data_IF_492754600132
#
_entry.id   IF_492754600132
#
_cell.length_a   1.000
_cell.length_b   1.000
_cell.length_c   1.000
_cell.angle_alpha   90.00
_cell.angle_beta   90.00
_cell.angle_gamma   90.00
#
_symmetry.space_group_name_H-M   'P 1'
#
loop_
_entity.id
_entity.type
_entity.pdbx_description
1 polymer ?
#
# COMPACT_ATOMS: atom_id res chain seq x y z
N UNK A 1 30.08 -28.79 -21.67
CA UNK A 1 28.80 -27.78 -21.79
C UNK A 1 27.68 -27.85 -20.77
N UNK A 2 27.08 -26.55 -20.54
CA UNK A 2 26.02 -27.07 -19.55
C UNK A 2 24.75 -26.28 -19.57
N UNK A 3 23.41 -26.64 -19.75
CA UNK A 3 22.42 -25.72 -19.29
C UNK A 3 21.31 -26.27 -18.42
N UNK A 4 21.04 -24.77 -18.00
CA UNK A 4 19.97 -24.81 -16.79
C UNK A 4 18.76 -24.74 -17.17
N UNK A 5 17.74 -25.41 -16.80
CA UNK A 5 16.23 -25.63 -16.57
C UNK A 5 15.66 -25.33 -15.66
N UNK A 6 14.94 -24.28 -16.00
CA UNK A 6 13.87 -23.73 -14.67
C UNK A 6 12.79 -23.45 -15.26
N UNK A 7 11.75 -24.21 -14.83
CA UNK A 7 10.35 -24.76 -15.25
C UNK A 7 9.45 -23.36 -14.47
N UNK A 8 8.68 -22.80 -14.77
CA UNK A 8 8.27 -21.47 -13.89
C UNK A 8 6.95 -22.22 -13.10
N UNK A 9 6.96 -22.29 -11.75
CA UNK A 9 6.54 -22.94 -10.82
C UNK A 9 6.49 -24.22 -10.70
N UNK A 10 7.07 -24.93 -11.65
CA UNK A 10 7.33 -26.49 -11.65
C UNK A 10 8.54 -26.73 -12.11
N UNK A 11 7.79 -28.53 -12.11
CA UNK A 11 9.64 -29.30 -12.96
C UNK A 11 9.42 -30.14 -13.86
N UNK A 12 8.45 -29.77 -14.34
CA UNK A 12 7.48 -30.78 -15.48
C UNK A 12 8.48 -30.96 -16.89
N UNK A 13 9.33 -30.31 -16.73
CA UNK A 13 10.30 -30.40 -18.27
C UNK A 13 11.65 -31.50 -17.51
N UNK A 14 11.99 -31.59 -16.06
CA UNK A 14 12.78 -32.43 -15.77
C UNK A 14 13.02 -33.94 -16.40
N UNK A 15 11.72 -34.63 -16.53
CA UNK A 15 12.38 -36.48 -16.83
C UNK A 15 12.35 -36.29 -17.98
N UNK A 16 11.78 -35.45 -19.14
CA UNK A 16 11.98 -35.12 -20.38
C UNK A 16 13.67 -35.10 -20.57
N UNK A 17 14.16 -33.62 -19.64
CA UNK A 17 15.94 -33.65 -20.24
C UNK A 17 16.59 -34.47 -19.65
N UNK A 18 16.00 -35.18 -18.54
CA UNK A 18 16.84 -36.45 -18.53
C UNK A 18 17.10 -37.32 -19.04
N UNK A 19 15.73 -37.92 -19.68
CA UNK A 19 15.55 -38.81 -20.73
C UNK A 19 16.83 -38.71 -22.48
N UNK A 20 16.71 -37.39 -22.39
CA UNK A 20 17.90 -37.03 -23.81
C UNK A 20 19.06 -36.87 -23.33
N UNK A 21 19.88 -37.11 -22.09
CA UNK A 21 21.30 -37.52 -22.09
C UNK A 21 21.91 -38.46 -22.23
N UNK A 22 22.68 -38.87 -22.96
CA UNK A 22 23.23 -40.22 -23.30
C UNK A 22 24.48 -40.16 -22.32
N UNK A 23 24.51 -41.47 -22.03
CA UNK A 23 25.29 -41.92 -20.77
C UNK A 23 26.67 -41.35 -21.34
N UNK A 24 28.04 -40.21 -21.06
CA UNK A 24 29.18 -40.32 -21.19
C UNK A 24 29.14 -38.79 -22.40
N UNK A 25 28.17 -38.42 -23.04
CA UNK A 25 28.18 -36.41 -23.23
C UNK A 25 28.73 -35.92 -22.03
N UNK A 26 29.79 -35.30 -22.80
CA UNK A 26 30.51 -33.72 -21.92
C UNK A 26 29.33 -32.75 -21.41
N UNK A 27 28.17 -32.99 -21.42
CA UNK A 27 27.20 -32.32 -21.29
C UNK A 27 25.91 -32.12 -20.10
N UNK A 28 26.49 -31.17 -19.35
CA UNK A 28 25.47 -31.08 -18.07
C UNK A 28 23.96 -30.66 -18.07
N UNK A 29 23.11 -31.07 -17.74
CA UNK A 29 21.67 -30.61 -17.13
C UNK A 29 21.91 -29.80 -15.79
N UNK A 30 21.94 -28.48 -15.45
CA UNK A 30 21.68 -27.74 -13.89
C UNK A 30 19.71 -27.92 -13.78
N UNK A 31 19.41 -28.53 -12.53
CA UNK A 31 18.40 -28.52 -12.57
C UNK A 31 17.33 -27.41 -11.68
N UNK A 32 16.71 -26.74 -11.48
CA UNK A 32 16.30 -25.82 -10.93
C UNK A 32 14.37 -25.14 -11.07
N UNK A 33 14.10 -24.50 -10.10
CA UNK A 33 12.69 -23.83 -11.07
C UNK A 33 12.65 -22.70 -10.16
N UNK A 34 11.78 -22.13 -11.05
CA UNK A 34 11.31 -20.36 -11.02
C UNK A 34 9.99 -20.46 -9.95
N UNK A 35 10.67 -20.13 -8.45
CA UNK A 35 9.64 -20.14 -7.49
C UNK A 35 9.26 -18.99 -7.05
N UNK A 36 8.11 -19.03 -6.63
CA UNK A 36 7.11 -17.58 -6.18
C UNK A 36 7.38 -17.55 -4.58
N UNK A 37 8.29 -16.78 -4.56
CA UNK A 37 8.28 -16.02 -2.94
C UNK A 37 7.16 -15.04 -2.93
N UNK A 38 6.70 -15.80 -1.64
CA UNK A 38 5.38 -14.24 -0.92
C UNK A 38 5.95 -14.36 0.68
N UNK A 39 6.39 -12.54 0.76
CA UNK A 39 6.42 -12.43 1.93
C UNK A 39 5.53 -12.64 2.89
N UNK A 40 5.49 -13.65 3.82
CA UNK A 40 4.59 -13.88 4.65
C UNK A 40 4.31 -13.46 6.14
N UNK A 41 6.07 -12.17 6.21
CA UNK A 41 6.09 -11.92 7.32
C UNK A 41 5.78 -10.31 7.50
N UNK A 42 5.39 -9.96 6.41
CA UNK A 42 5.22 -8.41 5.95
C UNK A 42 3.30 -8.71 6.71
N UNK A 43 3.38 -8.12 8.07
CA UNK A 43 1.66 -7.94 8.78
C UNK A 43 1.11 -6.92 7.93
N UNK A 44 -0.06 -7.34 8.07
CA UNK A 44 -0.87 -6.05 7.72
C UNK A 44 -0.37 -4.87 7.83
N UNK A 45 -0.08 -4.02 8.89
CA UNK A 45 0.49 -2.87 9.28
C UNK A 45 1.88 -2.98 9.64
N UNK A 46 2.49 -1.99 8.49
CA UNK A 46 3.93 -1.65 8.59
C UNK A 46 4.11 -0.89 9.78
N UNK A 47 5.43 -1.00 10.13
CA UNK A 47 6.22 -0.37 11.40
C UNK A 47 5.30 -0.32 12.72
N UNK A 48 4.94 -1.69 12.86
CA UNK A 48 4.08 -1.54 13.89
C UNK A 48 5.17 -0.89 15.50
N UNK A 49 4.51 -0.28 16.25
CA UNK A 49 5.26 0.29 17.70
C UNK A 49 4.74 -0.25 18.76
N UNK A 50 3.79 -1.19 19.02
CA UNK A 50 2.75 -1.67 19.87
C UNK A 50 1.79 -0.56 20.06
N UNK A 51 1.04 -0.12 19.62
CA UNK A 51 0.00 1.35 19.76
C UNK A 51 -1.31 0.15 20.14
N UNK A 52 -2.07 1.15 20.90
CA UNK A 52 -3.26 0.22 21.13
C UNK A 52 -4.36 0.66 19.87
N UNK A 53 -5.44 0.21 19.86
CA UNK A 53 -6.11 0.09 18.64
C UNK A 53 -6.61 1.39 18.97
N UNK A 54 -7.54 2.39 20.15
CA UNK A 54 -7.70 3.56 20.61
C UNK A 54 -6.69 4.70 20.03
N UNK A 55 -5.46 4.26 19.98
CA UNK A 55 -4.12 5.41 19.22
C UNK A 55 -4.74 6.25 18.20
N UNK A 56 -4.19 7.80 18.20
CA UNK A 56 -4.43 8.61 17.61
C UNK A 56 -4.20 8.22 16.07
N UNK A 57 -4.67 8.56 14.77
CA UNK A 57 -4.30 7.85 13.62
C UNK A 57 -4.48 9.75 12.60
N UNK A 58 -3.71 9.57 12.05
CA UNK A 58 -4.16 10.36 10.57
C UNK A 58 -4.52 9.78 9.57
N UNK A 59 -5.23 9.79 8.79
CA UNK A 59 -6.02 9.41 7.46
C UNK A 59 -5.64 10.19 6.33
N UNK A 60 -5.26 9.58 5.44
CA UNK A 60 -4.58 10.56 4.34
C UNK A 60 -4.86 9.99 2.70
N UNK A 61 -4.90 10.98 1.99
CA UNK A 61 -5.05 10.43 0.24
C UNK A 61 -4.08 11.26 -0.18
N UNK A 62 -3.57 11.50 -1.50
CA UNK A 62 -2.62 12.49 -2.45
C UNK A 62 -3.38 12.35 -3.82
N UNK A 63 -3.48 13.44 -4.47
CA UNK A 63 -3.56 13.42 -5.63
C UNK A 63 -2.27 13.70 -6.99
N UNK A 64 -1.87 12.74 -7.96
CA UNK A 64 -0.63 13.20 -8.44
C UNK A 64 -0.65 13.42 -9.82
N UNK A 65 0.53 13.60 -10.51
CA UNK A 65 0.33 13.50 -11.73
C UNK A 65 0.93 12.40 -12.37
N UNK A 66 0.82 11.35 -11.66
CA UNK A 66 0.63 9.94 -12.53
C UNK A 66 1.38 9.05 -10.92
N UNK A 67 1.58 7.44 -11.56
CA UNK A 67 1.38 6.37 -10.72
C UNK A 67 3.10 6.23 -10.43
N UNK A 68 3.76 6.64 -11.05
CA UNK A 68 5.41 6.58 -10.40
C UNK A 68 6.04 7.91 -9.12
N UNK A 69 5.85 7.34 -7.94
CA UNK A 69 7.15 7.92 -6.97
C UNK A 69 7.90 8.67 -7.64
N UNK A 70 8.86 8.05 -8.27
CA UNK A 70 10.17 8.58 -8.32
C UNK A 70 9.80 9.49 -10.14
N UNK A 71 8.75 9.77 -10.25
CA UNK A 71 8.83 10.12 -11.95
C UNK A 71 7.95 11.41 -11.93
N UNK A 72 6.95 11.18 -11.13
CA UNK A 72 5.45 12.05 -10.74
C UNK A 72 5.76 12.66 -9.45
N UNK A 73 4.67 13.64 -9.52
CA UNK A 73 4.62 14.38 -8.43
C UNK A 73 3.43 14.49 -8.08
N UNK A 74 3.48 15.10 -6.22
CA UNK A 74 1.72 15.54 -5.57
C UNK A 74 1.44 16.75 -6.49
N UNK A 75 0.18 16.87 -5.95
CA UNK A 75 -0.67 17.75 -6.45
C UNK A 75 -1.89 18.60 -5.58
N UNK A 76 -2.20 17.65 -4.57
CA UNK A 76 -3.00 17.46 -3.61
C UNK A 76 -2.62 16.85 -2.74
N UNK A 77 -2.44 17.30 -1.22
CA UNK A 77 -2.77 16.08 0.34
C UNK A 77 -3.76 16.51 0.88
N UNK A 78 -4.23 15.14 0.88
CA UNK A 78 -5.83 15.76 1.55
C UNK A 78 -5.40 14.51 3.28
N UNK A 79 -5.78 15.21 4.58
CA UNK A 79 -5.90 14.34 5.92
C UNK A 79 -7.06 14.53 6.66
N UNK A 80 -7.05 13.38 7.50
CA UNK A 80 -8.53 13.94 8.63
C UNK A 80 -7.42 12.80 9.61
N UNK A 81 -7.51 13.88 11.25
CA UNK A 81 -7.15 13.38 12.28
C UNK A 81 -8.13 12.83 13.06
N UNK A 82 -7.99 11.65 13.48
CA UNK A 82 -8.49 10.60 13.74
C UNK A 82 -8.09 10.36 15.77
N UNK A 83 -8.98 10.62 16.50
CA UNK A 83 -8.54 10.63 18.04
C UNK A 83 -9.71 10.14 18.78
N UNK A 84 -9.47 9.41 19.83
CA UNK A 84 -10.45 8.59 20.51
C UNK A 84 -11.79 8.02 19.76
N UNK A 85 -11.44 7.74 18.51
CA UNK A 85 -12.56 7.41 17.25
C UNK A 85 -13.27 8.31 16.95
N UNK A 86 -13.10 9.33 16.96
CA UNK A 86 -13.86 10.33 16.44
C UNK A 86 -12.87 11.22 15.51
N UNK A 87 -13.36 11.89 14.32
CA UNK A 87 -12.97 13.11 13.74
C UNK A 87 -12.29 14.17 14.20
N UNK A 88 -11.04 15.23 14.36
CA UNK A 88 -10.60 16.29 14.93
C UNK A 88 -10.94 17.07 13.68
N UNK A 89 -9.55 17.10 12.83
CA UNK A 89 -9.37 18.22 12.67
C UNK A 89 -8.78 17.67 10.82
N UNK A 90 -8.45 18.58 9.49
CA UNK A 90 -8.51 18.38 8.95
C UNK A 90 -7.05 18.98 8.13
N UNK A 91 -6.21 18.37 7.39
CA UNK A 91 -4.99 19.07 6.45
C UNK A 91 -5.70 19.03 5.14
N UNK A 92 -5.60 20.04 4.49
CA UNK A 92 -6.26 20.20 2.79
C UNK A 92 -5.40 20.97 2.42
N UNK A 93 -3.76 20.65 1.38
CA UNK A 93 -3.09 21.63 0.83
C UNK A 93 -3.03 21.63 -0.37
N UNK A 94 -3.04 22.12 -1.76
CA UNK A 94 -2.85 22.03 -2.95
C UNK A 94 -0.98 21.83 -2.93
N UNK A 95 -0.08 21.40 -3.63
CA UNK A 95 1.23 21.34 -3.90
C UNK A 95 1.49 21.65 -5.21
N UNK A 96 2.35 22.64 -5.79
CA UNK A 96 2.85 23.14 -7.36
C UNK A 96 3.32 22.30 -7.57
N UNK A 97 3.63 20.87 -8.18
CA UNK A 97 4.20 20.24 -8.85
C UNK A 97 5.48 20.78 -9.43
N UNK A 98 5.53 21.58 -9.94
CA UNK A 98 6.72 22.66 -11.09
C UNK A 98 6.42 22.39 -12.70
N UNK A 99 5.49 21.51 -12.73
CA UNK A 99 5.05 20.65 -14.26
C UNK A 99 3.85 20.46 -14.50
N UNK A 100 3.97 20.38 -15.71
CA UNK A 100 2.05 20.68 -16.25
C UNK A 100 1.44 19.37 -15.87
N UNK A 101 0.12 19.42 -15.38
CA UNK A 101 -0.66 18.46 -14.71
C UNK A 101 -1.12 18.00 -15.77
N UNK A 102 -0.96 15.92 -16.27
CA UNK A 102 -1.42 15.77 -17.58
C UNK A 102 -2.93 15.63 -18.04
N UNK A 103 -3.62 16.10 -19.03
CA UNK A 103 -4.62 16.09 -19.28
C UNK A 103 -5.95 15.36 -18.45
N UNK A 104 -4.97 13.95 -18.24
CA UNK A 104 -6.13 12.81 -17.96
C UNK A 104 -6.32 12.92 -16.70
N UNK A 105 -5.28 13.17 -16.14
CA UNK A 105 -5.25 13.59 -14.59
C UNK A 105 -5.92 14.53 -14.14
N UNK A 106 -5.93 15.69 -14.97
CA UNK A 106 -6.68 16.70 -14.55
C UNK A 106 -8.44 16.68 -15.11
N UNK A 107 -8.43 15.42 -15.74
CA UNK A 107 -9.77 15.15 -16.28
C UNK A 107 -10.44 13.79 -15.31
N UNK A 108 -9.24 13.69 -14.02
CA UNK A 108 -9.50 12.36 -13.07
C UNK A 108 -10.19 12.69 -11.73
N UNK A 109 -9.51 14.06 -11.22
CA UNK A 109 -9.08 14.72 -10.22
C UNK A 109 -9.72 15.88 -10.24
N UNK A 110 -10.30 16.93 -11.19
CA UNK A 110 -10.57 18.01 -11.52
C UNK A 110 -9.61 19.02 -10.89
N UNK A 111 -8.29 18.37 -10.73
CA UNK A 111 -7.41 19.83 -10.40
C UNK A 111 -6.59 20.31 -11.64
N UNK A 112 -6.41 21.38 -11.77
CA UNK A 112 -5.72 22.27 -12.88
C UNK A 112 -4.86 22.79 -12.61
N UNK A 113 -3.77 23.06 -13.68
CA UNK A 113 -2.73 23.68 -13.41
C UNK A 113 -2.90 25.26 -13.08
N UNK A 114 -3.96 25.78 -13.30
CA UNK A 114 -4.17 27.13 -12.59
C UNK A 114 -4.62 27.20 -10.98
N UNK A 115 -5.12 25.97 -10.73
CA UNK A 115 -5.35 25.64 -9.18
C UNK A 115 -3.89 25.83 -8.47
N UNK A 116 -3.04 25.28 -8.77
CA UNK A 116 -1.79 24.48 -8.45
C UNK A 116 -0.52 25.63 -8.61
N UNK A 117 -0.44 26.55 -9.73
CA UNK A 117 0.32 27.05 -10.28
C UNK A 117 0.90 28.38 -8.76
N UNK A 118 0.16 28.87 -7.88
CA UNK A 118 0.14 29.52 -7.07
C UNK A 118 0.47 28.71 -5.56
N UNK A 119 0.14 27.86 -5.60
CA UNK A 119 0.45 26.71 -4.45
C UNK A 119 1.63 26.71 -4.00
N UNK A 120 2.06 26.19 -2.77
CA UNK A 120 3.70 26.20 -2.17
C UNK A 120 4.15 24.29 -3.05
N UNK A 121 5.33 24.40 -2.98
CA UNK A 121 6.19 23.25 -3.86
C UNK A 121 5.76 22.40 -2.11
N UNK A 122 5.90 21.00 -2.59
CA UNK A 122 6.44 19.82 -1.86
C UNK A 122 7.60 20.32 -1.01
N UNK A 123 8.30 20.99 -0.63
CA UNK A 123 9.17 21.63 0.25
C UNK A 123 8.96 21.83 1.15
N UNK A 124 7.75 22.90 0.74
CA UNK A 124 6.87 23.43 2.09
C UNK A 124 5.99 23.08 2.52
N UNK A 125 5.46 21.62 1.87
CA UNK A 125 4.21 21.25 2.52
C UNK A 125 4.50 20.05 2.96
N UNK A 126 5.55 19.18 3.01
CA UNK A 126 6.11 17.90 3.11
C UNK A 126 6.42 18.22 4.79
N UNK A 127 7.24 19.00 5.02
CA UNK A 127 7.65 19.28 5.94
C UNK A 127 6.52 19.70 7.45
N UNK A 128 5.34 20.44 6.86
CA UNK A 128 3.99 20.82 7.52
C UNK A 128 3.31 19.64 7.81
N UNK A 129 3.52 18.95 6.64
CA UNK A 129 2.22 17.19 6.70
C UNK A 129 2.80 16.51 7.86
N UNK A 130 4.26 15.69 7.95
CA UNK A 130 4.93 15.58 8.84
C UNK A 130 5.09 16.34 10.29
N UNK A 131 4.71 17.55 10.04
CA UNK A 131 4.61 17.90 11.36
C UNK A 131 3.28 18.08 11.97
N UNK A 132 2.41 18.06 11.02
CA UNK A 132 0.88 17.39 11.17
C UNK A 132 0.57 16.20 11.58
N UNK A 133 1.30 15.08 10.94
CA UNK A 133 1.06 13.50 11.48
C UNK A 133 1.90 13.56 13.18
N UNK A 134 3.11 14.04 13.12
CA UNK A 134 3.89 13.66 14.53
C UNK A 134 4.09 12.01 14.83
N UNK A 135 3.47 11.65 15.93
CA UNK A 135 3.55 10.88 15.93
C UNK A 135 2.23 9.42 15.93
N UNK A 136 1.56 9.92 15.14
CA UNK A 136 0.20 9.42 15.03
C UNK A 136 0.68 8.42 13.83
N UNK A 137 -0.29 7.19 14.03
CA UNK A 137 -0.73 6.22 12.89
C UNK A 137 -1.05 6.54 11.80
N UNK A 138 -0.57 6.26 10.76
CA UNK A 138 -0.95 7.29 9.10
C UNK A 138 -1.88 5.65 8.49
N UNK A 139 -3.13 6.30 7.90
CA UNK A 139 -4.47 5.62 7.19
C UNK A 139 -4.28 5.69 6.23
N UNK A 140 -4.08 4.94 4.94
CA UNK A 140 -4.67 4.96 3.62
C UNK A 140 -5.34 4.19 2.96
N UNK A 141 -6.34 4.29 1.51
CA UNK A 141 -6.97 3.30 1.17
C UNK A 141 -6.11 3.11 -0.29
N UNK A 142 -5.16 1.69 0.06
CA UNK A 142 -4.59 1.38 -0.74
C UNK A 142 -3.23 1.99 -0.30
N UNK A 143 -2.83 1.83 0.94
CA UNK A 143 -1.58 2.78 1.54
C UNK A 143 0.17 2.89 0.94
N UNK A 144 0.62 1.38 0.10
CA UNK A 144 1.36 1.44 -0.76
C UNK A 144 1.59 2.58 -1.98
N UNK A 145 0.89 3.08 -2.41
CA UNK A 145 0.92 4.12 -3.11
C UNK A 145 1.04 5.57 -2.32
N UNK A 146 0.10 5.92 -1.39
CA UNK A 146 0.02 7.59 -1.12
C UNK A 146 1.65 7.43 -0.18
N UNK A 147 1.57 6.62 0.37
CA UNK A 147 3.21 6.59 1.18
C UNK A 147 4.77 6.20 0.32
N UNK A 148 3.86 5.22 -0.45
CA UNK A 148 5.54 5.69 -1.52
C UNK A 148 5.70 6.94 -2.01
N UNK A 149 5.09 7.64 -2.19
CA UNK A 149 5.22 9.35 -2.59
C UNK A 149 5.84 10.05 -1.53
N UNK A 150 5.08 9.78 -0.51
CA UNK A 150 5.60 10.90 0.80
C UNK A 150 6.87 10.07 1.03
N UNK A 151 7.16 8.98 1.36
CA UNK A 151 8.91 8.38 1.58
C UNK A 151 9.48 8.99 0.28
N UNK A 152 9.08 8.94 -0.90
CA UNK A 152 10.32 9.11 -1.94
C UNK A 152 10.71 10.45 -1.82
N UNK A 153 9.65 11.69 -1.61
CA UNK A 153 9.71 12.94 -1.34
C UNK A 153 10.33 13.52 -0.13
N UNK A 154 10.55 12.80 0.70
CA UNK A 154 10.76 12.44 2.12
C UNK A 154 12.60 12.23 2.33
N UNK A 155 12.99 11.22 1.75
CA UNK A 155 14.08 10.65 1.20
C UNK A 155 14.73 12.25 0.75
N UNK A 156 14.15 12.43 -0.47
CA UNK A 156 14.80 13.82 -1.49
C UNK A 156 15.37 14.74 -0.34
N UNK A 157 14.42 15.07 0.40
CA UNK A 157 14.65 16.24 1.28
C UNK A 157 15.09 16.24 2.75
N UNK A 158 16.09 15.00 2.76
CA UNK A 158 16.28 14.34 3.76
C UNK A 158 15.31 14.11 5.40
N UNK A 159 14.44 14.23 4.87
CA UNK A 159 13.20 14.32 5.94
C UNK A 159 13.27 12.55 6.65
N UNK A 160 12.29 12.81 7.39
CA UNK A 160 12.01 10.83 8.28
C UNK A 160 10.68 11.19 8.06
N UNK A 161 10.17 9.77 7.96
CA UNK A 161 9.10 9.35 7.63
C UNK A 161 9.16 8.38 7.68
N UNK A 162 8.77 7.83 9.52
CA UNK A 162 8.73 6.21 10.20
C UNK A 162 7.10 6.13 10.94
N UNK A 163 6.33 6.62 10.73
CA UNK A 163 5.25 5.96 10.60
C UNK A 163 4.73 4.72 10.60
N UNK A 164 4.01 4.47 11.48
CA UNK A 164 3.20 3.04 11.63
C UNK A 164 2.05 3.13 10.36
N UNK A 165 2.30 2.40 9.41
CA UNK A 165 0.99 2.16 8.10
C UNK A 165 -0.15 1.60 8.51
N UNK A 166 -1.53 1.76 8.14
CA UNK A 166 -2.26 0.89 8.18
C UNK A 166 -3.30 0.90 6.75
N UNK A 167 -3.08 0.09 6.10
CA UNK A 167 -3.90 -0.05 4.76
C UNK A 167 -5.75 -0.50 4.80
N UNK A 168 -6.41 0.55 4.61
CA UNK A 168 -7.67 0.04 4.82
C UNK A 168 -8.70 -1.02 4.11
N UNK A 169 -7.31 -1.10 2.85
CA UNK A 169 -7.98 -2.20 1.76
C UNK A 169 -7.45 -3.68 2.03
N UNK A 170 -6.43 -3.78 2.67
CA UNK A 170 -5.86 -4.95 3.44
C UNK A 170 -6.77 -5.34 4.71
N UNK A 171 -7.27 -4.00 5.58
CA UNK A 171 -8.01 -4.52 6.70
C UNK A 171 -9.76 -5.05 6.10
N UNK A 172 -9.86 -4.26 5.43
CA UNK A 172 -10.87 -4.68 4.72
C UNK A 172 -11.31 -5.71 4.15
N UNK A 173 -10.37 -6.50 3.43
CA UNK A 173 -10.40 -8.06 2.97
C UNK A 173 -10.53 -9.23 4.58
N UNK A 174 -9.91 -8.95 5.57
CA UNK A 174 -9.76 -9.23 7.05
C UNK A 174 -11.08 -9.30 7.57
N UNK A 175 -11.79 -8.03 7.50
CA UNK A 175 -13.18 -7.97 8.11
C UNK A 175 -14.31 -8.43 7.12
N UNK A 176 -14.22 -8.17 6.14
CA UNK A 176 -15.54 -8.38 4.75
C UNK A 176 -14.57 -9.31 4.08
N UNK A 177 -13.99 -10.55 3.85
CA UNK A 177 -13.57 -11.32 3.14
C UNK A 177 -14.65 -11.81 1.90
N UNK A 178 -15.93 -11.59 1.65
CA UNK A 178 -16.69 -11.65 1.40
C UNK A 178 -17.60 -10.87 0.25
N UNK A 179 -16.82 -9.31 0.60
CA UNK A 179 -16.91 -8.41 -0.59
C UNK A 179 -16.66 -8.34 -1.70
N UNK A 180 -15.87 -9.38 -2.51
CA UNK A 180 -15.36 -9.25 -3.72
C UNK A 180 -14.54 -8.17 -4.04
N UNK A 181 -14.67 -6.95 -3.74
CA UNK A 181 -14.18 -5.96 -4.34
C UNK A 181 -13.87 -4.99 -3.12
N UNK A 182 -12.59 -4.55 -3.41
CA UNK A 182 -12.39 -3.38 -2.13
C UNK A 182 -11.96 -1.90 -2.34
N UNK A 183 -12.35 -1.37 -3.42
CA UNK A 183 -12.15 -0.09 -3.78
C UNK A 183 -13.05 0.78 -2.92
N UNK A 184 -12.77 2.16 -2.59
CA UNK A 184 -13.04 2.88 -1.51
C UNK A 184 -14.70 3.44 -2.17
N UNK A 185 -15.14 3.51 -3.38
CA UNK A 185 -16.51 3.43 -3.26
C UNK A 185 -17.39 2.38 -3.08
N UNK A 186 -16.53 0.81 -3.36
CA UNK A 186 -17.49 -0.25 -2.45
C UNK A 186 -17.40 -0.50 -1.10
N UNK A 187 -16.69 -0.08 -0.39
CA UNK A 187 -16.71 0.71 1.00
C UNK A 187 -17.67 1.24 1.64
N UNK A 188 -17.47 2.93 0.93
CA UNK A 188 -18.14 4.13 0.76
C UNK A 188 -19.73 3.20 1.14
N UNK A 189 -20.30 2.58 0.17
CA UNK A 189 -21.52 1.71 -0.40
C UNK A 189 -21.95 0.52 0.88
N UNK A 190 -20.85 -0.18 1.64
CA UNK A 190 -20.72 -0.95 2.02
C UNK A 190 -20.80 -0.11 3.88
N UNK A 191 -20.04 0.48 4.27
CA UNK A 191 -20.70 1.46 5.28
C UNK A 191 -21.73 2.46 5.52
N UNK A 192 -22.26 3.03 4.43
CA UNK A 192 -23.46 3.69 4.05
C UNK A 192 -22.43 5.30 4.62
N UNK A 193 -21.33 5.27 4.21
CA UNK A 193 -20.23 6.64 3.95
C UNK A 193 -20.62 7.49 2.46
N UNK A 194 -20.79 8.55 2.52
CA UNK A 194 -21.32 9.46 1.52
C UNK A 194 -19.64 10.22 1.24
N UNK A 195 -19.00 9.92 0.10
CA UNK A 195 -18.03 11.03 -0.78
C UNK A 195 -18.84 11.22 -1.70
N UNK A 196 -18.67 13.12 -1.74
CA UNK A 196 -19.48 13.55 -2.46
C UNK A 196 -18.65 13.68 -3.90
N UNK A 197 -17.12 14.18 -3.85
CA UNK A 197 -16.53 14.45 -4.80
C UNK A 197 -15.08 13.71 -5.01
N UNK A 198 -15.30 12.56 -5.22
CA UNK A 198 -14.58 11.03 -5.34
C UNK A 198 -12.98 12.20 -6.16
N UNK A 199 -11.94 11.58 -6.44
CA UNK A 199 -10.54 12.10 -7.00
C UNK A 199 -10.66 13.41 -6.15
N UNK A 200 -10.59 13.85 -5.14
CA UNK A 200 -10.32 15.04 -4.38
C UNK A 200 -9.33 14.22 -2.87
N UNK A 201 -8.47 14.33 -2.70
CA UNK A 201 -7.45 14.29 -1.45
C UNK A 201 -8.18 14.10 -0.54
N UNK A 202 -8.55 15.47 -0.18
CA UNK A 202 -9.57 15.83 0.96
C UNK A 202 -10.59 14.67 1.29
N UNK A 203 -11.27 14.78 0.33
CA UNK A 203 -12.88 14.03 1.08
C UNK A 203 -12.71 12.56 0.28
N UNK A 204 -11.62 11.97 -0.31
CA UNK A 204 -11.03 10.58 -0.04
C UNK A 204 -10.78 10.44 0.94
N UNK A 205 -10.13 11.35 1.90
CA UNK A 205 -9.00 10.71 3.21
C UNK A 205 -10.48 10.91 4.49
N UNK A 206 -11.59 11.88 4.13
CA UNK A 206 -12.52 11.93 4.96
C UNK A 206 -13.44 11.10 4.87
N UNK A 207 -13.65 10.00 4.19
CA UNK A 207 -14.89 8.84 3.95
C UNK A 207 -13.66 8.00 4.04
N UNK A 208 -12.69 7.59 4.23
CA UNK A 208 -11.60 6.62 4.17
C UNK A 208 -11.70 6.72 6.35
N UNK A 209 -11.50 7.84 6.36
CA UNK A 209 -11.45 8.23 8.08
C UNK A 209 -12.94 7.57 8.40
N UNK A 210 -13.89 7.62 7.89
CA UNK A 210 -15.25 7.36 8.63
C UNK A 210 -15.17 5.97 8.17
N UNK A 211 -14.95 5.31 7.51
CA UNK A 211 -14.81 3.74 7.12
C UNK A 211 -14.19 3.21 8.06
N UNK A 212 -12.66 4.16 8.25
CA UNK A 212 -11.71 3.33 9.13
C UNK A 212 -12.00 3.48 11.06
N UNK A 213 -12.95 4.33 11.26
CA UNK A 213 -13.69 4.34 12.82
C UNK A 213 -14.98 3.62 12.43
N UNK A 214 -15.68 2.84 11.39
CA UNK A 214 -16.31 1.72 11.52
C UNK A 214 -15.91 0.31 11.92
N UNK A 215 -14.88 0.61 10.96
CA UNK A 215 -13.42 -0.68 10.84
C UNK A 215 -12.69 -1.52 12.48
N UNK A 216 -12.50 -0.02 12.87
CA UNK A 216 -12.10 0.08 14.68
C UNK A 216 -13.22 -0.57 15.45
N UNK A 217 -14.35 -0.42 15.45
CA UNK A 217 -15.62 -0.73 16.14
C UNK A 217 -15.53 -2.55 15.66
N UNK A 218 -15.62 -2.88 14.55
CA UNK A 218 -15.52 -4.59 14.39
C UNK A 218 -14.48 -4.91 14.68
N UNK A 219 -12.76 -4.40 14.93
CA UNK A 219 -11.83 -4.86 15.09
C UNK A 219 -11.99 -4.97 16.88
N UNK A 220 -12.46 -4.15 17.52
CA UNK A 220 -12.89 -4.15 19.23
C UNK A 220 -13.90 -5.23 19.13
N UNK A 221 -14.94 -5.11 18.71
CA UNK A 221 -15.59 -6.57 19.04
C UNK A 221 -15.24 -7.68 18.99
N UNK A 222 -14.34 -7.96 17.63
CA UNK A 222 -13.46 -9.31 18.01
C UNK A 222 -12.44 -9.12 19.30
N UNK A 223 -12.51 -8.25 19.91
CA UNK A 223 -11.58 -8.13 21.23
C UNK A 223 -10.27 -8.15 20.95
N UNK A 224 -9.78 -7.56 19.95
CA UNK A 224 -8.40 -7.19 19.79
C UNK A 224 -8.23 -5.60 19.94
N UNK A 225 -7.21 -5.30 20.92
CA UNK A 225 -7.20 -4.04 21.78
C UNK A 225 -6.08 -3.74 21.61
N UNK A 226 -4.70 -3.94 20.76
CA UNK A 226 -3.70 -3.91 20.08
C UNK A 226 -3.32 -4.13 18.46
N UNK A 227 -2.51 -2.94 18.23
CA UNK A 227 -1.73 -3.14 16.81
C UNK A 227 -1.39 -4.30 16.33
N UNK A 228 -0.38 -4.92 17.57
CA UNK A 228 -0.07 -6.08 17.60
C UNK A 228 -0.79 -6.86 17.29
N UNK A 229 -1.94 -7.14 17.71
CA UNK A 229 -3.35 -8.30 18.14
C UNK A 229 -3.51 -8.31 16.70
N UNK A 230 -3.81 -7.75 16.19
CA UNK A 230 -4.76 -7.23 14.84
C UNK A 230 -3.82 -7.91 14.06
N UNK A 231 -2.04 -7.21 13.96
CA UNK A 231 -1.51 -8.46 12.47
C UNK A 231 -1.21 -9.43 12.73
N UNK A 232 -1.24 -10.10 13.87
CA UNK A 232 -1.25 -11.61 14.03
C UNK A 232 -2.41 -12.03 13.74
N UNK A 233 -3.83 -11.36 13.99
CA UNK A 233 -4.97 -12.08 13.82
C UNK A 233 -5.19 -11.89 12.27
N UNK A 234 -4.23 -11.29 11.47
CA UNK A 234 -4.60 -10.81 9.82
C UNK A 234 -3.55 -11.56 9.27
N UNK A 235 -2.48 -11.93 9.68
CA UNK A 235 -1.21 -12.83 9.35
C UNK A 235 -1.35 -14.55 9.40
N UNK A 236 -2.75 -14.59 10.05
CA UNK A 236 -2.64 -16.17 10.08
C UNK A 236 -4.06 -16.18 9.17
N UNK A 237 -4.45 -15.38 8.27
CA UNK A 237 -5.79 -15.54 6.81
C UNK A 237 -5.35 -16.32 5.90
N UNK A 238 -5.47 -17.41 5.71
CA UNK A 238 -5.41 -17.88 4.30
C UNK A 238 -5.46 -16.55 2.86
N UNK A 239 -6.03 -16.07 3.06
CA UNK A 239 -6.42 -15.01 1.84
C UNK A 239 -5.31 -13.90 1.83
N UNK A 240 -4.89 -13.95 3.16
CA UNK A 240 -3.49 -12.91 2.96
C UNK A 240 -2.22 -13.15 2.57
N UNK A 241 -2.07 -14.50 2.23
CA UNK A 241 -1.13 -15.13 1.59
C UNK A 241 -1.72 -15.52 0.44
N UNK A 242 -2.36 -15.64 0.24
CA UNK A 242 -3.15 -15.64 -1.41
C UNK A 242 -3.12 -14.28 -1.79
N UNK A 243 -2.95 -13.26 -1.44
CA UNK A 243 -2.91 -11.73 -2.41
C UNK A 243 -1.64 -11.04 -2.18
N UNK A 244 -0.83 -11.61 -1.23
CA UNK A 244 0.61 -11.16 -1.34
C UNK A 244 1.34 -10.70 -2.42
N UNK A 245 1.96 -10.01 -2.49
CA UNK A 245 3.18 -9.29 -3.75
C UNK A 245 4.14 -10.78 -3.78
N UNK A 246 3.79 -11.48 -4.79
CA UNK A 246 4.90 -12.52 -4.93
C UNK A 246 6.23 -11.76 -6.15
N UNK A 247 7.49 -12.25 -5.25
CA UNK A 247 8.55 -12.17 -6.04
C UNK A 247 8.72 -13.58 -6.68
N UNK A 248 9.24 -13.41 -8.19
CA UNK A 248 9.77 -14.60 -8.50
C UNK A 248 11.73 -14.57 -8.70
N UNK A 249 11.56 -15.97 -8.04
CA UNK A 249 13.00 -16.55 -7.84
C UNK A 249 13.63 -17.25 -8.40
N UNK A 250 14.69 -17.86 -9.01
CA UNK A 250 15.53 -19.24 -9.62
C UNK A 250 16.23 -19.43 -8.72
N UNK A 251 15.90 -20.83 -8.41
CA UNK A 251 16.58 -21.73 -7.77
C UNK A 251 17.21 -22.36 -8.18
N UNK A 252 18.33 -22.87 -8.19
CA UNK A 252 19.10 -23.73 -8.91
C UNK A 252 19.69 -24.72 -8.07
N UNK A 253 19.64 -26.42 -8.15
CA UNK A 253 20.23 -27.29 -8.01
C UNK A 253 21.96 -27.00 -7.72
N UNK A 254 22.64 -26.84 -6.80
CA UNK A 254 23.82 -26.94 -6.45
C UNK A 254 24.11 -28.25 -6.74
N UNK A 255 24.17 -29.37 -5.79
CA UNK A 255 24.72 -30.68 -6.32
C UNK A 255 23.85 -31.93 -6.33
N UNK A 256 24.13 -32.81 -7.44
CA UNK A 256 23.37 -34.15 -7.54
C UNK A 256 23.16 -35.00 -6.46
#
# INVERSE_FOLDING_TARGET
>A
KALAITDHGVVQAFPIANHQLKKGEDFKIIYGVEGYFVDDVKGLIQNEKGQKIDSEYVVFDIETTGLSPTNNRIIEIGAVRIKDGRIQDTFSEFVNPEVPIPYTITKLTSITDAMVQNAPTIEVILPKFLEYIGDASVVAHNATFDTGFIRENAKRLGLVFDSTIVDTMTLAHILLPELGKYTLDRLCKQFGVVNEHHHRACDDAAATAEIFVKMIKMIKEKGITTIHELNEAGAASPDAIRKAKTYHGIILAANE
#
